data_IF_808351916514
#
_entry.id   IF_808351916514
#
_cell.length_a   1.000
_cell.length_b   1.000
_cell.length_c   1.000
_cell.angle_alpha   90.00
_cell.angle_beta   90.00
_cell.angle_gamma   90.00
#
_symmetry.space_group_name_H-M   'P 1'
#
loop_
_entity.id
_entity.type
_entity.pdbx_description
1 polymer ?
#
# COMPACT_ATOMS: atom_id res chain seq x y z
N UNK A 1 15.81 9.63 -0.29
CA UNK A 1 15.17 9.02 -0.62
C UNK A 1 15.42 8.44 -1.88
N UNK A 2 14.73 7.26 -2.72
CA UNK A 2 14.82 6.56 -3.89
C UNK A 2 13.35 6.23 -4.37
N UNK A 3 13.56 6.07 -5.52
CA UNK A 3 11.96 5.26 -6.06
C UNK A 3 12.97 3.82 -7.09
N UNK A 4 12.07 2.86 -6.68
CA UNK A 4 12.16 1.89 -7.32
C UNK A 4 11.62 1.31 -8.53
N UNK A 5 11.58 0.63 -9.66
CA UNK A 5 10.26 -0.11 -10.30
C UNK A 5 10.00 -1.40 -9.76
N UNK A 6 9.27 -1.77 -9.59
CA UNK A 6 7.81 -2.72 -9.34
C UNK A 6 7.52 -4.04 -10.46
N UNK A 7 6.88 -3.23 -11.19
CA UNK A 7 6.13 -3.57 -12.24
C UNK A 7 6.09 -2.47 -13.01
N UNK A 8 7.26 -2.07 -13.95
CA UNK A 8 6.92 -0.85 -14.83
C UNK A 8 6.55 -1.55 -16.10
N UNK A 9 5.81 -0.05 -16.64
CA UNK A 9 5.62 0.81 -16.14
C UNK A 9 4.48 1.80 -15.26
N UNK A 10 3.92 0.32 -14.76
CA UNK A 10 2.71 0.55 -13.65
C UNK A 10 2.83 1.18 -12.13
N UNK A 11 3.48 0.04 -11.63
CA UNK A 11 4.08 0.34 -10.10
C UNK A 11 5.32 0.53 -9.66
N UNK A 12 5.81 1.55 -9.04
CA UNK A 12 6.98 1.84 -8.51
C UNK A 12 6.95 2.04 -6.76
N UNK A 13 7.72 2.02 -6.48
CA UNK A 13 8.09 1.79 -4.79
C UNK A 13 9.18 3.04 -4.27
N UNK A 14 8.73 3.66 -3.62
CA UNK A 14 9.85 4.81 -2.58
C UNK A 14 10.86 3.87 -1.74
N UNK A 15 11.92 4.06 -1.90
CA UNK A 15 13.32 3.43 -1.19
C UNK A 15 13.34 4.67 -0.01
N UNK A 16 13.26 4.77 1.45
CA UNK A 16 13.77 5.45 2.27
C UNK A 16 14.68 5.75 2.69
N UNK A 17 15.77 6.64 2.92
CA UNK A 17 16.61 6.60 2.98
C UNK A 17 16.73 5.91 4.67
N UNK A 18 18.16 5.44 4.89
CA UNK A 18 18.24 4.21 5.93
C UNK A 18 17.65 3.48 5.85
N UNK A 19 16.79 2.51 4.74
CA UNK A 19 16.45 1.69 4.32
C UNK A 19 16.82 0.79 3.42
N UNK A 20 17.21 -0.40 3.39
CA UNK A 20 17.90 -1.36 2.28
C UNK A 20 16.72 -1.99 1.38
N UNK A 21 15.99 -2.11 1.30
CA UNK A 21 14.52 -2.11 0.51
C UNK A 21 13.22 -1.06 0.65
N UNK A 22 12.90 -1.20 -0.68
CA UNK A 22 11.63 -0.31 -0.66
C UNK A 22 10.55 -0.56 -0.30
N UNK A 23 9.48 -0.28 0.00
CA UNK A 23 8.48 -0.06 0.78
C UNK A 23 7.29 -1.43 0.34
N UNK A 24 7.42 -1.25 -0.68
CA UNK A 24 6.50 -2.35 -1.34
C UNK A 24 7.69 -3.74 -1.02
N UNK A 25 8.49 -4.37 -1.19
CA UNK A 25 9.25 -5.48 -0.65
C UNK A 25 9.19 -5.70 0.79
N UNK A 26 9.59 -4.46 1.22
CA UNK A 26 9.23 -4.27 2.93
C UNK A 26 7.98 -5.00 3.56
N UNK A 27 7.08 -4.42 2.78
CA UNK A 27 5.62 -4.68 3.29
C UNK A 27 5.19 -6.45 2.95
N UNK A 28 5.57 -6.57 2.04
CA UNK A 28 5.33 -7.90 1.31
C UNK A 28 6.15 -8.57 2.21
N UNK A 29 7.45 -8.60 2.17
CA UNK A 29 7.89 -9.49 3.15
C UNK A 29 7.74 -9.42 4.57
N UNK A 30 7.37 -8.75 4.69
CA UNK A 30 6.45 -8.46 6.91
C UNK A 30 5.15 -8.94 6.75
N UNK A 31 4.46 -8.98 5.94
CA UNK A 31 3.01 -9.54 5.45
C UNK A 31 3.50 -10.90 5.23
N UNK A 32 4.04 -11.35 4.54
CA UNK A 32 4.30 -13.05 4.62
C UNK A 32 4.94 -14.03 5.22
N UNK A 33 5.50 -12.91 6.96
CA UNK A 33 6.65 -13.48 7.62
C UNK A 33 5.50 -14.02 8.94
N UNK A 34 4.99 -15.04 9.01
CA UNK A 34 3.95 -15.59 9.83
C UNK A 34 4.90 -15.55 11.40
N UNK A 35 5.38 -15.03 12.04
CA UNK A 35 5.95 -14.49 13.50
C UNK A 35 6.14 -12.66 13.35
N UNK A 36 6.52 -12.65 12.42
CA UNK A 36 5.78 -10.54 12.11
C UNK A 36 4.18 -10.64 12.31
N UNK A 37 3.60 -11.46 11.65
CA UNK A 37 2.40 -11.57 11.57
C UNK A 37 1.53 -11.67 13.36
N UNK A 38 1.66 -12.57 13.67
CA UNK A 38 0.92 -13.37 14.60
C UNK A 38 1.80 -12.08 15.82
N UNK A 39 2.90 -11.89 15.70
CA UNK A 39 3.42 -10.96 16.90
C UNK A 39 2.87 -9.27 17.15
N UNK A 40 2.84 -9.15 15.38
CA UNK A 40 1.63 -7.63 15.39
C UNK A 40 -0.18 -8.04 16.01
N UNK A 41 -0.28 -8.49 15.79
CA UNK A 41 -1.57 -9.05 15.93
C UNK A 41 -2.12 -9.51 17.22
N UNK A 42 -1.26 -9.97 17.85
CA UNK A 42 -1.31 -10.48 19.47
C UNK A 42 -0.69 -9.31 19.98
N UNK A 43 -0.13 -8.58 19.42
CA UNK A 43 0.74 -7.28 20.60
C UNK A 43 -0.96 -6.34 20.57
N UNK A 44 -1.79 -6.21 19.20
CA UNK A 44 -2.75 -5.54 19.50
C UNK A 44 -4.44 -5.57 19.43
N UNK A 45 -4.25 -6.97 19.91
CA UNK A 45 -5.78 -8.06 19.61
C UNK A 45 -6.87 -7.30 20.29
N UNK A 46 -6.66 -6.57 21.34
CA UNK A 46 -7.56 -5.59 21.66
C UNK A 46 -8.68 -4.56 20.63
N UNK A 47 -8.24 -4.37 19.28
CA UNK A 47 -8.50 -3.60 18.54
C UNK A 47 -9.31 -4.77 17.59
N UNK A 48 -9.09 -6.30 17.79
CA UNK A 48 -9.94 -7.04 17.17
C UNK A 48 -11.37 -7.12 17.73
N UNK A 49 -12.05 -6.17 18.58
CA UNK A 49 -13.11 -6.59 19.82
C UNK A 49 -13.99 -5.64 19.08
N UNK A 50 -13.40 -5.10 18.01
CA UNK A 50 -15.11 -4.20 17.36
C UNK A 50 -15.42 -4.50 16.37
N UNK A 51 -16.86 -4.47 16.34
CA UNK A 51 -18.12 -5.02 15.37
C UNK A 51 -17.44 -5.20 14.11
N UNK A 52 -17.07 -3.96 13.53
CA UNK A 52 -16.30 -4.72 12.57
C UNK A 52 -15.17 -5.99 12.21
N UNK A 53 -15.13 -6.46 12.99
CA UNK A 53 -14.40 -7.75 13.08
C UNK A 53 -14.60 -8.89 13.23
N UNK A 54 -16.18 -8.55 13.02
CA UNK A 54 -16.84 -10.08 14.12
C UNK A 54 -16.61 -11.43 13.06
N UNK A 55 -15.83 -11.48 11.90
CA UNK A 55 -15.74 -12.70 11.79
C UNK A 55 -13.95 -12.91 11.53
N UNK A 56 -13.28 -11.78 12.71
CA UNK A 56 -11.62 -12.59 12.81
C UNK A 56 -11.46 -12.13 14.07
N UNK A 57 -12.36 -12.48 15.03
CA UNK A 57 -12.22 -11.97 16.59
C UNK A 57 -10.77 -13.06 17.19
N UNK A 58 -10.76 -13.85 16.82
CA UNK A 58 -9.61 -14.22 17.20
C UNK A 58 -7.96 -13.58 16.68
N UNK A 59 -6.95 -14.15 17.17
CA UNK A 59 -5.82 -12.96 16.92
C UNK A 59 -5.18 -14.29 15.61
N UNK A 60 -5.31 -15.73 15.67
CA UNK A 60 -4.96 -16.56 14.64
C UNK A 60 -5.76 -16.72 13.24
N UNK A 61 -7.12 -16.40 13.58
CA UNK A 61 -8.05 -16.04 12.03
C UNK A 61 -7.52 -14.83 11.48
N UNK A 62 -7.06 -13.49 12.27
CA UNK A 62 -6.43 -12.55 12.08
C UNK A 62 -5.09 -13.12 11.34
N UNK A 63 -4.32 -13.47 11.87
CA UNK A 63 -3.04 -13.57 10.87
C UNK A 63 -2.95 -14.28 9.95
N UNK A 64 -4.23 -15.60 9.69
CA UNK A 64 -4.21 -15.99 8.90
C UNK A 64 -4.95 -15.17 7.92
N UNK A 65 -5.49 -14.71 7.84
CA UNK A 65 -6.48 -13.72 6.78
C UNK A 65 -5.19 -12.63 6.13
N UNK A 66 -4.37 -12.17 7.28
CA UNK A 66 -3.36 -11.19 6.25
C UNK A 66 -2.38 -11.60 5.81
N UNK A 67 -2.06 -13.21 6.06
CA UNK A 67 -1.17 -14.02 4.84
C UNK A 67 -1.53 -14.40 3.78
N UNK A 68 -2.80 -15.11 4.00
CA UNK A 68 -4.24 -14.63 2.53
C UNK A 68 -4.03 -13.65 1.75
N UNK A 69 -4.33 -12.88 2.54
CA UNK A 69 -4.76 -11.21 2.34
C UNK A 69 -3.27 -10.62 1.10
N UNK A 70 -1.89 -10.73 1.68
CA UNK A 70 -1.14 -10.32 1.24
C UNK A 70 -0.71 -11.66 -0.12
N UNK A 71 -0.45 -12.74 0.09
CA UNK A 71 -0.27 -13.42 -0.95
C UNK A 71 -1.17 -13.59 -2.21
N UNK A 72 -2.58 -13.25 -1.96
CA UNK A 72 -3.48 -12.93 -2.99
C UNK A 72 -3.36 -11.56 -3.97
N UNK A 73 -3.03 -10.65 -3.20
CA UNK A 73 -2.73 -9.09 -3.12
C UNK A 73 -1.30 -9.11 -4.13
N UNK A 74 0.13 -9.50 -3.64
CA UNK A 74 0.68 -9.79 -4.61
C UNK A 74 0.93 -10.74 -5.56
N UNK A 75 0.10 -11.87 -6.35
CA UNK A 75 -0.43 -12.37 -7.48
C UNK A 75 -1.11 -12.06 -7.62
N UNK A 76 -2.27 -11.00 -7.48
CA UNK A 76 -3.27 -10.00 -8.03
C UNK A 76 -2.15 -9.07 -9.07
N UNK A 77 -1.29 -8.28 -8.52
CA UNK A 77 -0.33 -7.49 -9.28
C UNK A 77 0.60 -7.87 -10.31
N UNK A 78 1.30 -9.21 -10.19
CA UNK A 78 1.43 -9.56 -10.91
C UNK A 78 0.99 -10.21 -12.01
N UNK A 79 0.07 -10.51 -11.62
CA UNK A 79 -1.08 -11.22 -12.70
C UNK A 79 -1.72 -9.90 -13.87
N UNK A 80 -1.56 -8.59 -13.39
CA UNK A 80 -1.81 -7.38 -13.95
C UNK A 80 -0.85 -7.44 -14.66
N UNK A 81 0.39 -7.24 -14.34
CA UNK A 81 1.45 -7.04 -14.89
C UNK A 81 1.96 -7.65 -16.36
N UNK A 82 1.65 -9.47 -15.92
CA UNK A 82 2.09 -10.14 -17.04
C UNK A 82 0.78 -10.20 -17.96
N UNK A 83 0.19 -9.63 -17.83
CA UNK A 83 -1.27 -9.00 -18.38
C UNK A 83 -0.75 -7.60 -19.62
N UNK A 84 -0.35 -6.76 -19.04
CA UNK A 84 0.15 -5.56 -19.61
C UNK A 84 1.29 -6.26 -20.71
N UNK A 85 2.38 -7.03 -20.25
CA UNK A 85 3.67 -7.32 -21.01
C UNK A 85 3.22 -7.96 -22.15
N UNK A 86 1.36 -8.84 -22.39
CA UNK A 86 1.54 -9.75 -23.56
C UNK A 86 0.00 -8.69 -24.58
N UNK A 87 -0.10 -7.45 -24.21
CA UNK A 87 -0.45 -6.11 -24.48
C UNK A 87 -2.10 -6.17 -24.27
N UNK A 88 -2.29 -6.73 -22.81
CA UNK A 88 -3.88 -6.86 -22.34
C UNK A 88 -3.84 -5.29 -21.85
N UNK A 89 -4.87 -5.11 -21.25
CA UNK A 89 -5.08 -3.60 -20.18
C UNK A 89 -4.90 -3.79 -18.59
N UNK A 90 -3.54 -3.22 -18.14
CA UNK A 90 -3.27 -3.54 -16.50
C UNK A 90 -4.23 -2.96 -15.78
N UNK A 91 -5.52 -2.84 -15.71
CA UNK A 91 -6.48 -2.62 -14.83
C UNK A 91 -6.08 -2.34 -13.52
N UNK A 92 -5.02 -1.78 -13.18
CA UNK A 92 -4.46 -1.40 -11.69
C UNK A 92 -5.59 -0.06 -10.99
N UNK A 93 -6.17 0.87 -11.82
CA UNK A 93 -7.51 1.63 -11.38
C UNK A 93 -8.26 0.87 -10.67
N UNK A 94 -8.79 -0.18 -10.87
CA UNK A 94 -9.76 -0.35 -10.44
C UNK A 94 -9.69 -1.28 -8.70
N UNK A 95 -8.16 -1.51 -8.85
CA UNK A 95 -7.83 -1.70 -7.24
C UNK A 95 -7.83 -1.01 -5.58
N UNK A 96 -7.36 0.50 -6.82
CA UNK A 96 -6.51 1.75 -5.94
C UNK A 96 -8.03 2.80 -5.77
N UNK A 97 -8.41 2.91 -4.90
CA UNK A 97 -9.29 3.92 -4.42
C UNK A 97 -8.94 4.66 -3.41
N UNK A 98 -9.19 6.33 -3.59
CA UNK A 98 -9.26 7.90 -2.85
C UNK A 98 -9.17 7.18 -1.58
N UNK A 99 -7.75 7.77 -0.93
CA UNK A 99 -7.85 8.23 0.26
C UNK A 99 -9.04 8.87 0.76
N UNK A 100 -9.82 8.48 1.65
CA UNK A 100 -10.77 9.57 2.46
C UNK A 100 -10.45 10.59 3.32
N UNK A 101 -10.47 11.69 3.30
CA UNK A 101 -10.26 12.68 4.47
C UNK A 101 -10.33 14.23 4.21
N UNK A 102 -9.97 14.99 4.35
CA UNK A 102 -10.94 16.52 3.96
C UNK A 102 -9.21 16.99 3.29
N UNK A 103 -8.34 16.47 2.80
CA UNK A 103 -7.63 17.01 1.76
C UNK A 103 -8.35 17.43 0.07
N UNK A 104 -8.93 18.57 0.06
CA UNK A 104 -8.95 18.92 -0.94
C UNK A 104 -7.48 19.20 -2.24
N UNK A 105 -7.14 18.13 -2.95
CA UNK A 105 -5.74 18.12 -3.07
C UNK A 105 -5.77 19.53 -4.58
N UNK A 106 -5.23 20.15 -4.54
CA UNK A 106 -4.70 21.58 -5.72
C UNK A 106 -3.68 20.79 -6.37
N UNK A 107 -3.51 19.85 -6.33
CA UNK A 107 -2.06 19.15 -6.98
C UNK A 107 -2.66 18.06 -7.72
N UNK A 108 -1.80 17.51 -8.72
CA UNK A 108 -2.07 16.63 -9.38
C UNK A 108 -1.80 14.90 -8.88
N UNK A 109 -1.08 14.99 -7.73
CA UNK A 109 -0.76 13.85 -7.23
C UNK A 109 -1.61 13.39 -6.53
N UNK A 110 -2.29 11.87 -6.49
CA UNK A 110 -3.61 11.95 -5.64
C UNK A 110 -3.40 10.90 -4.80
N UNK A 111 -3.78 10.57 -3.35
CA UNK A 111 -3.22 9.72 -2.63
C UNK A 111 -4.14 8.83 -2.67
N UNK A 112 -3.95 7.54 -3.01
CA UNK A 112 -4.65 6.49 -2.82
C UNK A 112 -4.12 5.21 -1.81
N UNK A 113 -5.35 4.46 -2.00
CA UNK A 113 -4.99 3.13 -1.11
C UNK A 113 -5.95 1.96 -2.09
N UNK A 114 -5.11 0.69 -1.85
CA UNK A 114 -5.54 -0.58 -2.20
C UNK A 114 -5.81 -0.96 -0.65
N UNK A 115 -7.02 -2.23 -0.94
CA UNK A 115 -7.10 -3.46 -0.09
C UNK A 115 -6.79 -5.14 -0.34
N UNK A 116 -6.63 -5.31 0.93
CA UNK A 116 -6.65 -6.60 0.51
C UNK A 116 -7.84 -7.66 -0.14
N UNK A 117 -7.46 -8.81 -0.90
CA UNK A 117 -8.58 -9.26 -1.59
C UNK A 117 -10.41 -9.64 -0.40
N UNK A 118 -10.15 -9.66 0.56
CA UNK A 118 -10.95 -10.25 1.62
C UNK A 118 -11.56 -9.10 2.39
N UNK A 119 -13.37 -9.07 2.53
CA UNK A 119 -13.76 -8.25 3.29
C UNK A 119 -14.65 -8.67 4.55
N UNK A 120 -14.35 -7.81 5.38
CA UNK A 120 -13.05 -6.87 5.71
C UNK A 120 -11.91 -6.99 5.51
N UNK A 121 -10.88 -6.11 4.81
CA UNK A 121 -9.90 -6.07 4.84
C UNK A 121 -8.55 -5.88 5.72
N UNK A 122 -8.09 -6.57 5.99
CA UNK A 122 -6.93 -6.49 7.23
C UNK A 122 -5.72 -5.57 6.70
N UNK A 123 -5.42 -5.36 5.40
CA UNK A 123 -4.23 -4.68 4.67
C UNK A 123 -4.58 -3.30 3.81
N UNK A 124 -3.80 -2.66 3.84
CA UNK A 124 -4.33 -1.00 3.66
C UNK A 124 -2.41 -1.02 2.77
N UNK A 125 -2.55 -1.02 1.35
CA UNK A 125 -1.23 -0.49 0.69
C UNK A 125 -1.41 0.86 0.23
N UNK A 126 -0.69 1.68 0.45
CA UNK A 126 -0.40 3.20 -0.11
C UNK A 126 -0.09 4.19 -0.92
N UNK A 127 -0.56 4.78 -2.13
CA UNK A 127 0.52 4.93 -3.38
C UNK A 127 -0.08 6.33 -3.06
N UNK A 128 0.65 6.87 -4.65
CA UNK A 128 0.46 8.70 -5.17
C UNK A 128 0.24 7.49 -6.76
N UNK A 129 -1.11 8.33 -7.19
CA UNK A 129 -1.56 7.99 -8.38
C UNK A 129 -0.58 9.15 -8.97
N UNK A 130 0.40 8.38 -10.16
CA UNK A 130 1.41 9.47 -10.84
C UNK A 130 0.29 10.05 -12.75
N UNK A 131 -0.53 8.64 -12.83
CA UNK A 131 -1.28 8.32 -14.25
C UNK A 131 -2.06 7.80 -14.03
N UNK A 132 -3.27 7.12 -15.32
CA UNK A 132 -3.89 6.03 -15.67
C UNK A 132 -3.02 4.81 -15.38
N UNK A 133 -3.16 3.98 -14.42
CA UNK A 133 -2.66 2.77 -13.91
C UNK A 133 -1.14 2.85 -13.77
N UNK A 134 -0.86 3.97 -12.77
CA UNK A 134 0.84 4.32 -12.84
C UNK A 134 0.64 4.76 -11.22
N UNK A 135 1.08 4.18 -10.51
CA UNK A 135 1.44 4.28 -8.86
C UNK A 135 2.40 4.16 -8.31
N UNK A 136 2.81 5.33 -7.58
CA UNK A 136 3.94 5.10 -6.39
C UNK A 136 3.81 4.73 -5.21
N UNK A 137 4.06 3.67 -4.28
CA UNK A 137 4.16 2.66 -3.40
C UNK A 137 4.27 3.73 -2.40
N UNK A 138 3.74 4.16 -1.29
CA UNK A 138 4.67 5.15 -0.19
C UNK A 138 4.78 4.43 0.76
N UNK A 139 3.67 3.48 1.22
CA UNK A 139 3.64 2.68 2.56
C UNK A 139 2.63 1.78 2.83
N UNK A 140 2.16 1.53 3.72
CA UNK A 140 1.33 0.06 4.18
C UNK A 140 1.58 -0.21 5.11
N UNK A 141 0.18 -1.34 5.95
CA UNK A 141 0.11 -1.72 7.33
C UNK A 141 -1.23 -2.44 7.41
N UNK A 142 -1.25 -2.96 8.48
CA UNK A 142 -2.28 -3.98 9.13
C UNK A 142 -3.01 -3.21 9.51
N UNK A 143 -4.62 -2.93 9.23
CA UNK A 143 -5.90 -2.18 9.86
C UNK A 143 -6.22 -2.71 10.88
N UNK A 144 -6.50 -2.33 11.68
CA UNK A 144 -6.85 -3.21 12.82
C UNK A 144 -8.53 -2.43 13.84
N UNK A 145 -8.49 -1.23 13.08
CA UNK A 145 -9.25 -0.27 13.69
C UNK A 145 -10.23 0.22 12.35
N UNK A 146 -11.66 1.00 12.36
CA UNK A 146 -11.89 1.34 11.85
C UNK A 146 -11.68 2.44 11.01
N UNK A 147 -10.61 3.63 11.50
CA UNK A 147 -10.29 4.44 10.97
C UNK A 147 -8.75 4.20 11.01
N UNK A 148 -8.23 5.16 10.16
CA UNK A 148 -6.11 4.91 9.89
C UNK A 148 -5.83 5.83 10.94
N UNK A 149 -6.37 6.53 11.99
CA UNK A 149 -6.45 7.55 13.29
C UNK A 149 -6.18 6.85 14.30
N UNK A 150 -7.36 5.82 14.21
CA UNK A 150 -7.25 4.46 15.38
C UNK A 150 -6.56 3.59 14.94
N UNK A 151 -5.92 2.98 13.90
CA UNK A 151 -5.02 1.97 13.92
C UNK A 151 -3.73 1.80 14.14
N UNK A 152 -3.19 0.90 15.01
CA UNK A 152 -2.18 0.90 15.50
C UNK A 152 -0.97 1.17 14.37
N UNK A 153 -0.05 2.22 14.41
CA UNK A 153 1.16 2.37 13.66
C UNK A 153 0.82 3.06 12.62
N UNK A 154 -0.51 3.04 11.83
CA UNK A 154 -1.01 3.57 10.33
C UNK A 154 -1.26 4.90 10.89
N UNK A 155 -1.64 5.45 11.85
CA UNK A 155 -1.83 6.95 11.87
C UNK A 155 -0.78 7.77 11.89
N UNK A 156 0.49 7.53 12.36
CA UNK A 156 1.97 7.94 13.05
C UNK A 156 2.28 8.43 11.26
N UNK A 157 2.53 7.25 10.46
CA UNK A 157 3.22 7.32 9.21
C UNK A 157 2.25 7.82 7.69
N UNK A 158 1.12 7.20 7.84
CA UNK A 158 0.91 7.00 6.42
C UNK A 158 0.90 8.29 5.89
N UNK A 159 0.25 9.82 6.55
CA UNK A 159 0.09 11.25 5.91
C UNK A 159 1.35 11.66 5.86
N UNK A 160 2.33 11.50 6.89
CA UNK A 160 3.27 11.95 6.90
C UNK A 160 4.53 11.48 5.91
N UNK A 161 4.56 10.31 5.15
CA UNK A 161 4.95 9.65 4.31
C UNK A 161 4.70 9.55 2.87
N UNK A 162 3.19 10.01 2.75
CA UNK A 162 3.05 10.62 1.57
C UNK A 162 3.15 12.26 0.96
N UNK A 163 2.85 13.29 2.25
CA UNK A 163 3.74 14.17 2.28
C UNK A 163 5.02 14.63 1.82
N UNK A 164 5.93 13.39 2.53
CA UNK A 164 7.33 13.78 2.65
C UNK A 164 7.97 13.03 0.93
N UNK A 165 7.05 11.95 0.65
CA UNK A 165 6.64 11.74 -1.28
C UNK A 165 7.16 13.10 -1.72
N UNK A 166 5.70 13.40 -1.88
CA UNK A 166 5.00 14.89 -2.34
C UNK A 166 6.49 15.70 -2.31
N UNK A 167 6.90 16.37 -1.81
CA UNK A 167 7.97 17.01 -1.57
C UNK A 167 9.19 16.58 -2.47
N UNK A 168 9.50 15.39 -2.13
CA UNK A 168 10.71 14.49 -2.89
C UNK A 168 10.76 14.71 -4.57
N UNK A 169 9.35 14.35 -4.77
CA UNK A 169 8.62 14.85 -6.28
C UNK A 169 8.80 15.34 -6.48
N UNK A 170 8.02 17.15 -6.06
CA UNK A 170 8.26 18.53 -6.28
C UNK A 170 9.69 18.86 -6.81
N UNK A 171 10.72 18.60 -5.43
CA UNK A 171 12.08 18.75 -5.96
C UNK A 171 12.43 18.08 -7.06
N UNK A 172 12.33 16.95 -7.04
CA UNK A 172 12.95 16.02 -8.52
C UNK A 172 12.61 16.89 -10.14
N UNK A 173 11.76 18.17 -9.38
CA UNK A 173 10.66 17.79 -10.81
C UNK A 173 9.95 16.95 -11.52
N UNK A 174 9.58 15.67 -10.70
CA UNK A 174 8.49 15.05 -11.57
C UNK A 174 7.33 15.09 -11.34
N UNK A 175 6.34 15.30 -11.92
CA UNK A 175 4.60 15.65 -11.85
C UNK A 175 3.72 14.35 -12.66
N UNK A 176 4.69 13.57 -13.61
CA UNK A 176 3.95 12.90 -14.16
C UNK A 176 4.28 11.15 -14.79
N UNK A 177 3.22 9.88 -15.23
CA UNK A 177 4.36 9.53 -15.37
C UNK A 177 6.03 9.50 -16.64
N UNK A 178 5.76 10.11 -17.10
CA UNK A 178 6.62 10.86 -18.22
C UNK A 178 7.96 11.24 -17.43
N UNK A 179 7.91 11.88 -16.66
CA UNK A 179 8.99 12.47 -15.52
C UNK A 179 9.65 11.17 -15.20
N UNK A 180 9.06 10.22 -14.66
CA UNK A 180 9.37 8.94 -13.59
C UNK A 180 10.02 8.53 -14.98
N UNK A 181 9.37 7.71 -16.11
CA UNK A 181 10.40 6.87 -17.07
C UNK A 181 11.40 7.33 -17.67
N UNK A 182 11.48 8.74 -17.78
CA UNK A 182 12.49 9.17 -18.35
C UNK A 182 13.75 9.20 -17.61
N UNK A 183 13.42 8.91 -16.09
CA UNK A 183 14.52 9.19 -14.65
C UNK A 183 15.26 7.65 -14.31
N UNK A 184 14.28 6.84 -14.11
CA UNK A 184 13.79 5.35 -13.91
C UNK A 184 13.97 4.17 -15.13
#
# INVERSE_FOLDING_TARGET
>A
MEIEEIYPPHIYSVRYEGRDENEFDRLFRSWNDVDCVISFIEGNKDFLKDDIWVKVSEPEDAAKQVLTEAEDLEKLFETLYENSKRGGYPDYDSYFHYLEGKYKYELEWIPMKSYGTVRPSLLRLYAIKMDSNVYLITGGGIKLADTIQNSPRLKDYVLQDIDRVRRYLCEQGIFDSDDMNDRY
#
